data_IF_304033810022
#
_entry.id   IF_304033810022
#
_cell.length_a   1.000
_cell.length_b   1.000
_cell.length_c   1.000
_cell.angle_alpha   90.00
_cell.angle_beta   90.00
_cell.angle_gamma   90.00
#
_symmetry.space_group_name_H-M   'P 1'
#
loop_
_entity.id
_entity.type
_entity.pdbx_description
1 polymer ?
#
# COMPACT_ATOMS: atom_id res chain seq x y z
N UNK A 1 -33.40 -23.56 57.64
CA UNK A 1 -33.70 -23.65 59.15
C UNK A 1 -32.76 -23.58 59.91
N UNK A 2 -32.77 -22.24 60.78
CA UNK A 2 -31.42 -22.09 61.81
C UNK A 2 -30.52 -22.53 62.11
N UNK A 3 -29.46 -21.83 62.05
CA UNK A 3 -28.85 -20.87 62.99
C UNK A 3 -27.96 -21.09 64.21
N UNK A 4 -27.03 -20.62 63.93
CA UNK A 4 -25.92 -19.48 65.14
C UNK A 4 -25.05 -20.98 65.82
N UNK A 5 -23.68 -20.59 65.67
CA UNK A 5 -22.65 -19.73 65.98
C UNK A 5 -22.33 -19.20 67.42
N UNK A 6 -21.24 -19.10 67.48
CA UNK A 6 -20.37 -18.04 67.95
C UNK A 6 -18.95 -18.62 69.00
N UNK A 7 -18.16 -17.67 68.30
CA UNK A 7 -16.66 -16.62 69.14
C UNK A 7 -15.53 -17.92 69.44
N UNK A 8 -14.25 -17.88 69.44
CA UNK A 8 -13.73 -16.26 69.43
C UNK A 8 -12.66 -16.52 68.41
N UNK A 9 -12.23 -15.13 68.48
CA UNK A 9 -10.99 -14.89 67.40
C UNK A 9 -9.87 -14.55 68.32
N UNK A 10 -8.27 -15.53 68.17
CA UNK A 10 -7.02 -13.79 68.30
C UNK A 10 -5.99 -14.45 67.38
N UNK A 11 -4.90 -13.71 66.76
CA UNK A 11 -3.76 -13.22 66.88
C UNK A 11 -3.40 -13.79 65.53
N UNK A 12 -3.02 -12.94 64.90
CA UNK A 12 -1.97 -12.47 63.82
C UNK A 12 -1.02 -13.22 62.79
N UNK A 13 -1.90 -12.67 61.56
CA UNK A 13 -1.15 -12.32 60.24
C UNK A 13 0.14 -12.18 60.47
N UNK A 14 1.18 -12.35 59.91
CA UNK A 14 2.25 -11.80 59.61
C UNK A 14 2.91 -12.64 58.19
N UNK A 15 2.56 -12.11 56.96
CA UNK A 15 2.64 -12.41 55.92
C UNK A 15 3.48 -11.52 54.52
N UNK A 16 4.60 -11.77 54.75
CA UNK A 16 6.19 -10.93 54.45
C UNK A 16 5.38 -10.36 52.92
N UNK A 17 4.60 -8.71 52.72
CA UNK A 17 5.47 -8.83 51.05
C UNK A 17 6.47 -8.71 50.44
N UNK A 18 6.72 -9.32 49.75
CA UNK A 18 8.54 -9.04 49.05
C UNK A 18 7.78 -8.68 47.88
N UNK A 19 8.39 -7.24 47.86
CA UNK A 19 8.02 -6.45 47.02
C UNK A 19 8.82 -6.75 45.94
N UNK A 20 9.60 -7.11 45.19
CA UNK A 20 10.63 -7.03 44.34
C UNK A 20 10.82 -6.20 43.25
N UNK A 21 11.49 -5.11 44.01
CA UNK A 21 11.66 -3.97 42.69
C UNK A 21 12.34 -4.50 41.66
N UNK A 22 11.91 -4.45 40.50
CA UNK A 22 12.08 -4.36 38.96
C UNK A 22 12.95 -3.37 39.18
N UNK A 23 14.26 -3.03 39.04
CA UNK A 23 15.06 -1.98 38.57
C UNK A 23 14.64 -1.79 37.31
N UNK A 24 13.73 -0.35 36.68
CA UNK A 24 13.82 -0.48 35.31
C UNK A 24 15.24 0.26 34.80
N UNK A 25 15.90 -0.67 34.28
CA UNK A 25 17.24 -0.08 33.87
C UNK A 25 16.65 1.32 33.05
N UNK A 26 17.22 2.89 33.61
CA UNK A 26 16.98 4.07 33.01
C UNK A 26 17.65 4.38 31.41
N UNK A 27 18.54 3.21 30.96
CA UNK A 27 18.72 2.88 29.36
C UNK A 27 17.61 2.06 28.58
N UNK A 28 17.04 3.16 27.81
CA UNK A 28 16.46 2.02 26.56
C UNK A 28 17.97 1.92 25.94
N UNK A 29 17.82 0.25 25.96
CA UNK A 29 18.27 -0.05 25.19
C UNK A 29 18.18 0.02 23.91
N UNK A 30 18.70 0.83 22.84
CA UNK A 30 18.34 0.91 21.58
C UNK A 30 18.21 -0.21 20.65
N UNK A 31 16.84 -0.40 20.27
CA UNK A 31 17.04 -1.47 19.71
C UNK A 31 18.07 -2.04 18.81
N UNK A 32 18.31 -3.14 18.57
CA UNK A 32 19.86 -3.69 17.95
C UNK A 32 19.34 -3.65 16.67
N UNK A 33 20.48 -2.76 15.78
CA UNK A 33 19.89 -2.78 14.52
C UNK A 33 19.92 -3.88 13.58
N UNK A 34 19.10 -4.91 13.47
CA UNK A 34 19.01 -5.80 12.28
C UNK A 34 19.89 -5.86 11.17
N UNK A 35 20.94 -6.51 11.05
CA UNK A 35 21.89 -6.71 10.06
C UNK A 35 20.72 -6.74 8.85
N UNK A 36 20.96 -6.67 7.86
CA UNK A 36 20.58 -6.56 6.30
C UNK A 36 21.09 -8.73 6.12
N UNK A 37 19.61 -9.58 6.41
CA UNK A 37 19.55 -10.83 5.95
C UNK A 37 19.31 -11.92 7.26
N UNK A 38 19.62 -11.34 8.58
CA UNK A 38 19.52 -11.84 9.70
C UNK A 38 18.27 -13.02 10.02
N UNK A 39 17.10 -12.73 9.23
CA UNK A 39 16.11 -13.03 9.06
C UNK A 39 16.08 -15.00 9.00
N UNK A 40 16.33 -15.82 9.47
CA UNK A 40 16.07 -17.19 9.47
C UNK A 40 14.45 -17.67 9.03
N UNK A 41 14.55 -18.92 8.97
CA UNK A 41 12.61 -19.41 8.63
C UNK A 41 12.85 -21.51 8.82
N UNK A 42 12.36 -22.18 9.81
CA UNK A 42 12.33 -23.27 10.54
C UNK A 42 10.55 -23.98 9.99
N UNK A 43 10.93 -24.91 9.26
CA UNK A 43 9.38 -25.73 9.27
C UNK A 43 9.44 -27.21 9.01
N UNK A 44 8.93 -28.14 9.76
CA UNK A 44 8.27 -29.59 8.90
C UNK A 44 8.36 -29.48 7.67
N UNK A 45 8.05 -28.65 7.03
CA UNK A 45 7.83 -28.95 5.22
C UNK A 45 9.45 -28.49 4.54
N UNK A 46 10.21 -28.86 4.09
CA UNK A 46 11.45 -28.64 3.79
C UNK A 46 11.56 -28.01 2.84
N UNK A 47 10.44 -27.94 2.01
CA UNK A 47 10.56 -27.74 0.49
C UNK A 47 10.12 -25.76 0.74
N UNK A 48 8.89 -25.85 1.90
CA UNK A 48 8.89 -24.30 2.56
C UNK A 48 9.94 -23.68 2.70
N UNK A 49 11.27 -24.05 3.03
CA UNK A 49 12.23 -23.47 3.91
C UNK A 49 13.19 -23.32 3.02
N UNK A 50 13.43 -24.05 1.76
CA UNK A 50 14.23 -24.04 1.05
C UNK A 50 13.79 -22.95 0.16
N UNK A 51 12.12 -22.90 -0.03
CA UNK A 51 11.39 -21.91 -1.05
C UNK A 51 12.00 -20.66 -0.52
N UNK A 52 12.06 -20.25 0.90
CA UNK A 52 12.29 -19.23 2.14
C UNK A 52 13.46 -18.98 1.60
N UNK A 53 14.60 -19.41 2.05
CA UNK A 53 16.12 -19.07 1.43
C UNK A 53 16.28 -18.74 0.10
N UNK A 54 15.92 -18.88 -0.71
CA UNK A 54 15.64 -18.99 -2.36
C UNK A 54 14.95 -17.49 -2.16
N UNK A 55 14.16 -17.50 -1.76
CA UNK A 55 13.11 -16.17 -2.08
C UNK A 55 14.18 -15.01 -1.31
N UNK A 56 14.73 -14.92 0.11
CA UNK A 56 15.46 -14.24 0.81
C UNK A 56 16.60 -13.91 -0.25
N UNK A 57 17.43 -14.87 -0.67
CA UNK A 57 18.86 -14.65 -1.21
C UNK A 57 18.13 -13.96 -2.48
N UNK A 58 17.21 -14.12 -3.10
CA UNK A 58 16.95 -13.32 -4.37
C UNK A 58 16.70 -11.83 -4.09
N UNK A 59 15.98 -11.68 -3.12
CA UNK A 59 15.39 -10.59 -2.83
C UNK A 59 16.65 -9.66 -2.68
N UNK A 60 17.56 -9.76 -1.40
CA UNK A 60 18.62 -9.49 -1.43
C UNK A 60 20.17 -8.95 -2.72
N UNK A 61 20.05 -9.90 -3.32
CA UNK A 61 20.17 -9.66 -4.61
C UNK A 61 19.91 -8.43 -5.09
N UNK A 62 19.37 -7.94 -5.15
CA UNK A 62 18.72 -6.81 -6.24
C UNK A 62 19.21 -5.22 -5.15
N UNK A 63 19.22 -5.31 -3.63
CA UNK A 63 19.57 -4.19 -2.70
C UNK A 63 21.08 -3.88 -3.34
N UNK A 64 20.84 -2.36 -3.03
CA UNK A 64 22.01 -1.46 -3.38
C UNK A 64 22.67 -0.73 -2.29
N UNK A 65 23.26 -0.62 -1.86
CA UNK A 65 23.65 -0.10 -0.09
C UNK A 65 24.21 1.26 -0.55
N UNK A 66 23.97 2.29 -0.86
CA UNK A 66 23.97 3.80 -1.17
C UNK A 66 25.13 4.21 -2.06
N UNK A 67 25.69 3.15 -2.87
CA UNK A 67 26.87 3.70 -3.65
C UNK A 67 26.66 3.90 -4.90
N UNK A 68 25.49 3.98 -5.12
CA UNK A 68 24.43 5.16 -6.44
C UNK A 68 24.35 6.29 -6.22
N UNK A 69 23.93 7.26 -6.73
CA UNK A 69 23.55 8.65 -7.13
C UNK A 69 22.34 8.96 -5.80
N UNK A 70 20.72 7.52 -6.38
CA UNK A 70 19.88 7.60 -5.48
C UNK A 70 19.92 7.09 -3.98
N UNK A 71 20.69 6.84 -3.82
CA UNK A 71 21.19 6.56 -2.66
C UNK A 71 20.94 5.42 -2.04
N UNK A 72 20.05 4.59 -0.73
CA UNK A 72 19.82 3.56 -0.77
C UNK A 72 18.29 2.84 -1.54
N UNK A 73 18.67 1.88 -2.12
CA UNK A 73 17.78 1.68 -3.04
C UNK A 73 17.90 -0.17 -3.84
N UNK A 74 16.58 -1.04 -3.55
CA UNK A 74 16.28 -2.00 -4.46
C UNK A 74 15.66 -1.80 -5.65
N UNK A 75 16.25 -3.19 -6.56
CA UNK A 75 15.38 -3.06 -8.08
C UNK A 75 14.33 -3.18 -7.54
N UNK A 76 13.32 -2.69 -8.26
CA UNK A 76 12.15 -2.81 -8.00
C UNK A 76 10.83 -2.55 -9.44
N UNK A 77 11.40 -3.12 -10.59
CA UNK A 77 10.81 -2.64 -11.68
C UNK A 77 11.53 -3.46 -12.57
N UNK A 78 10.77 -3.72 -14.05
CA UNK A 78 11.10 -4.36 -15.08
C UNK A 78 12.75 -4.85 -15.01
N UNK A 79 12.82 -6.28 -15.24
CA UNK A 79 14.22 -6.32 -15.24
C UNK A 79 15.27 -5.61 -16.49
N UNK A 80 16.65 -5.60 -16.27
CA UNK A 80 17.81 -4.49 -17.23
C UNK A 80 17.07 -2.91 -17.25
N UNK A 81 16.11 -2.53 -15.98
CA UNK A 81 15.93 -1.01 -15.70
C UNK A 81 16.53 -0.51 -15.31
N UNK A 82 17.74 -1.01 -14.03
CA UNK A 82 18.40 -0.43 -13.12
C UNK A 82 17.22 0.95 -11.82
N UNK A 83 16.40 0.21 -11.77
CA UNK A 83 15.38 1.58 -11.15
C UNK A 83 14.55 0.64 -10.50
N UNK A 84 13.24 1.44 -9.68
CA UNK A 84 12.32 1.32 -9.10
C UNK A 84 10.87 1.63 -9.17
N UNK A 85 10.27 1.40 -9.10
CA UNK A 85 8.63 1.65 -9.30
C UNK A 85 7.68 1.98 -7.95
N UNK A 86 6.58 2.83 -8.19
CA UNK A 86 5.62 3.35 -6.98
C UNK A 86 5.38 2.08 -6.42
N UNK A 87 4.52 1.15 -7.59
CA UNK A 87 3.94 -0.05 -7.30
C UNK A 87 4.60 -1.20 -6.49
N UNK A 88 5.66 -1.17 -6.86
CA UNK A 88 6.08 -2.73 -6.85
C UNK A 88 7.07 -2.39 -5.10
N UNK A 89 7.76 -0.74 -5.11
CA UNK A 89 7.97 -0.59 -4.10
C UNK A 89 7.17 -0.86 -2.66
N UNK A 90 6.15 0.04 -3.00
CA UNK A 90 5.02 -0.58 -2.27
C UNK A 90 4.47 -1.59 -1.78
N UNK A 91 4.22 -2.75 -2.89
CA UNK A 91 4.16 -4.06 -2.56
C UNK A 91 5.17 -4.78 -1.88
N UNK A 92 6.34 -4.70 -1.90
CA UNK A 92 7.27 -4.69 -1.37
C UNK A 92 8.09 -4.49 -0.33
N UNK A 93 7.80 -3.49 0.50
CA UNK A 93 7.80 -2.52 1.66
C UNK A 93 7.86 -3.27 2.66
N UNK A 94 6.83 -4.16 3.03
CA UNK A 94 7.38 -5.10 4.52
C UNK A 94 8.00 -6.10 4.19
N UNK A 95 7.77 -6.57 3.28
CA UNK A 95 9.40 -7.92 3.39
C UNK A 95 10.34 -7.42 2.88
N UNK A 96 10.78 -6.13 2.32
CA UNK A 96 11.72 -6.00 2.31
C UNK A 96 12.44 -5.26 3.91
N UNK A 97 11.40 -4.56 4.67
CA UNK A 97 11.69 -4.30 6.33
C UNK A 97 11.97 -5.38 7.20
N UNK A 98 11.40 -6.97 6.68
CA UNK A 98 11.30 -7.42 7.44
C UNK A 98 12.68 -8.18 7.52
N UNK A 99 13.39 -8.00 6.06
CA UNK A 99 14.57 -8.48 5.57
C UNK A 99 15.85 -7.66 6.08
N UNK A 100 15.28 -6.28 6.73
CA UNK A 100 16.97 -4.96 7.58
C UNK A 100 16.53 -3.93 6.26
N UNK A 101 15.88 -4.19 5.24
CA UNK A 101 15.96 -2.99 4.15
C UNK A 101 15.72 -1.60 4.77
N UNK A 102 15.15 -1.56 5.59
CA UNK A 102 14.36 -0.12 6.37
C UNK A 102 14.73 1.18 5.74
N UNK A 103 16.29 1.15 5.35
CA UNK A 103 17.06 2.59 4.87
C UNK A 103 16.62 2.67 3.36
N UNK A 104 16.38 1.29 2.65
CA UNK A 104 16.06 1.20 1.07
C UNK A 104 14.80 1.82 1.05
N UNK A 105 13.91 0.93 1.99
CA UNK A 105 12.45 1.38 1.41
C UNK A 105 12.40 3.14 1.93
N UNK A 106 13.17 3.76 3.21
CA UNK A 106 12.61 4.72 3.09
C UNK A 106 13.51 5.85 2.44
N UNK A 107 14.40 6.01 2.15
CA UNK A 107 14.88 6.48 0.78
C UNK A 107 13.94 6.47 -0.28
N UNK A 108 14.01 5.28 -0.96
CA UNK A 108 13.01 4.78 -2.12
C UNK A 108 11.28 5.80 -1.56
N UNK A 109 10.70 5.38 -0.96
CA UNK A 109 9.28 6.42 -0.54
C UNK A 109 9.66 7.40 -0.37
N UNK A 110 10.96 8.25 0.58
CA UNK A 110 11.11 10.10 0.24
C UNK A 110 11.85 10.32 -1.19
N UNK A 111 12.12 9.59 -1.59
CA UNK A 111 12.66 10.26 -3.52
C UNK A 111 11.39 10.13 -4.16
N UNK A 112 9.90 9.27 -4.45
CA UNK A 112 8.82 9.63 -4.09
C UNK A 112 8.28 10.98 -3.70
N UNK A 113 8.15 11.00 -2.92
CA UNK A 113 7.70 12.29 -2.41
C UNK A 113 8.37 13.46 -2.52
N UNK A 114 9.64 13.28 -2.84
CA UNK A 114 10.60 14.50 -3.18
C UNK A 114 9.90 15.13 -4.39
N UNK A 115 9.52 14.48 -5.25
CA UNK A 115 9.11 14.47 -6.69
C UNK A 115 8.03 14.82 -7.37
N UNK A 116 6.73 14.87 -6.30
CA UNK A 116 5.38 15.49 -6.72
C UNK A 116 5.39 17.08 -7.12
N UNK A 117 4.75 17.47 -7.81
CA UNK A 117 4.93 18.39 -8.08
C UNK A 117 3.54 19.07 -8.91
N UNK A 118 3.06 20.06 -9.04
CA UNK A 118 2.02 20.68 -9.84
C UNK A 118 2.17 20.75 -10.98
N UNK A 119 3.42 20.30 -11.60
CA UNK A 119 3.96 20.20 -13.29
C UNK A 119 3.52 19.23 -13.69
N UNK A 120 3.47 18.06 -12.91
CA UNK A 120 2.98 16.65 -12.99
C UNK A 120 2.04 16.62 -12.78
N UNK A 121 0.80 17.51 -12.72
CA UNK A 121 -0.13 17.28 -12.50
C UNK A 121 -0.47 16.46 -10.91
N UNK A 122 -0.04 16.79 -9.93
CA UNK A 122 0.59 16.24 -8.19
C UNK A 122 0.77 14.46 -8.60
N UNK A 123 1.23 13.98 -9.81
CA UNK A 123 1.99 12.93 -9.90
C UNK A 123 3.18 12.91 -9.01
N UNK A 124 3.87 11.78 -9.41
CA UNK A 124 5.78 12.10 -8.94
C UNK A 124 6.23 11.18 -10.27
N UNK A 125 7.40 10.79 -9.86
CA UNK A 125 7.77 9.79 -10.68
C UNK A 125 7.17 7.88 -10.76
N UNK A 126 7.09 7.94 -11.77
CA UNK A 126 6.30 6.42 -12.12
C UNK A 126 7.53 5.53 -11.51
N UNK A 127 8.60 5.62 -12.36
CA UNK A 127 10.07 4.86 -11.81
C UNK A 127 11.14 5.98 -11.34
N UNK A 128 12.12 5.35 -10.69
CA UNK A 128 13.03 6.24 -10.46
C UNK A 128 14.67 5.57 -10.70
N UNK A 129 15.55 5.83 -11.34
CA UNK A 129 16.60 5.09 -11.45
C UNK A 129 17.79 5.37 -10.65
N UNK A 130 18.95 4.20 -10.81
CA UNK A 130 20.04 4.48 -9.84
C UNK A 130 20.63 5.99 -9.87
N UNK A 131 20.58 6.80 -10.80
CA UNK A 131 21.07 7.90 -10.82
C UNK A 131 20.40 9.18 -10.24
N UNK A 132 19.13 8.52 -9.60
CA UNK A 132 17.97 9.51 -9.02
C UNK A 132 17.52 10.28 -9.81
N UNK A 133 17.00 10.02 -11.28
CA UNK A 133 16.74 10.55 -12.44
C UNK A 133 14.90 9.35 -12.50
N UNK A 134 13.72 10.31 -12.63
CA UNK A 134 12.91 9.06 -13.76
C UNK A 134 13.49 8.72 -14.89
N UNK A 135 13.12 7.67 -14.77
CA UNK A 135 13.70 6.09 -15.82
C UNK A 135 13.00 6.54 -17.47
N UNK A 136 14.19 6.57 -17.88
CA UNK A 136 13.99 7.31 -19.78
C UNK A 136 12.84 6.23 -20.34
N UNK A 137 13.07 5.33 -19.71
CA UNK A 137 11.39 4.31 -20.56
C UNK A 137 9.81 4.72 -20.00
N UNK A 138 9.50 5.30 -18.85
CA UNK A 138 8.64 5.91 -18.56
C UNK A 138 8.15 7.38 -18.58
N UNK A 139 9.23 8.20 -18.84
CA UNK A 139 9.13 9.42 -18.88
C UNK A 139 9.59 9.92 -20.07
N UNK A 140 9.29 10.71 -20.51
CA UNK A 140 9.98 12.38 -21.35
C UNK A 140 10.06 13.30 -21.22
N UNK A 141 8.98 13.76 -20.65
CA UNK A 141 8.79 15.14 -19.94
C UNK A 141 7.56 15.13 -18.81
N UNK A 142 7.60 16.64 -18.48
CA UNK A 142 6.52 16.78 -16.93
C UNK A 142 5.37 16.75 -18.01
N UNK A 143 5.05 16.69 -18.93
CA UNK A 143 3.62 16.79 -20.07
C UNK A 143 2.89 15.21 -20.55
N UNK A 144 4.36 14.75 -20.17
CA UNK A 144 4.24 13.26 -20.86
C UNK A 144 5.20 11.91 -20.47
N UNK A 145 4.11 11.24 -19.73
CA UNK A 145 5.09 10.12 -18.80
C UNK A 145 4.15 8.69 -18.88
N UNK A 146 4.00 8.27 -18.29
CA UNK A 146 3.57 6.56 -17.95
C UNK A 146 3.39 6.90 -16.38
N UNK A 147 1.90 6.45 -15.71
CA UNK A 147 1.34 6.62 -14.23
C UNK A 147 0.03 5.72 -14.41
N UNK A 148 -0.10 4.99 -12.99
CA UNK A 148 -1.16 4.56 -12.63
C UNK A 148 -2.04 5.14 -11.93
N UNK A 149 -2.71 5.43 -11.33
CA UNK A 149 -3.40 6.32 -10.23
C UNK A 149 -3.62 6.00 -8.70
N UNK A 150 -3.30 4.13 -8.91
CA UNK A 150 -3.30 3.91 -7.34
C UNK A 150 -2.07 4.18 -6.42
N UNK A 151 -1.17 4.52 -7.57
CA UNK A 151 -0.12 4.62 -6.88
C UNK A 151 0.41 6.08 -5.84
N UNK A 152 -0.47 6.78 -5.88
CA UNK A 152 0.05 8.04 -5.14
C UNK A 152 -0.80 7.69 -3.25
N UNK A 153 -2.08 6.67 -3.73
CA UNK A 153 -2.74 5.81 -2.32
C UNK A 153 -1.78 5.03 -1.75
N UNK A 154 -1.88 4.10 -3.00
CA UNK A 154 -0.49 3.21 -1.87
C UNK A 154 0.65 3.26 -1.37
N UNK A 155 1.52 4.31 -1.95
CA UNK A 155 2.64 4.84 -1.16
C UNK A 155 2.24 5.39 0.29
N UNK A 156 1.19 6.08 0.05
CA UNK A 156 0.79 6.82 1.15
C UNK A 156 0.28 5.54 2.73
N UNK A 157 -0.08 4.78 2.12
CA UNK A 157 -0.95 3.41 2.73
C UNK A 157 0.58 2.45 3.39
N UNK A 158 1.41 2.36 2.56
CA UNK A 158 2.42 1.56 2.58
C UNK A 158 3.30 2.59 3.63
N UNK A 159 3.90 3.82 3.33
CA UNK A 159 3.89 4.66 4.49
C UNK A 159 3.95 4.55 5.70
N UNK A 160 2.67 4.46 6.16
CA UNK A 160 1.88 4.44 7.47
C UNK A 160 1.69 2.84 7.91
N UNK A 161 1.78 1.87 7.11
CA UNK A 161 2.13 0.35 7.52
C UNK A 161 3.51 0.14 7.51
N UNK A 162 4.67 0.82 7.45
CA UNK A 162 5.79 0.53 7.67
C UNK A 162 6.13 1.30 8.81
N UNK A 163 5.26 2.63 9.08
CA UNK A 163 5.31 3.48 10.57
C UNK A 163 4.88 2.44 11.65
N UNK A 164 3.83 1.79 11.31
CA UNK A 164 3.20 0.56 12.06
C UNK A 164 4.21 -0.91 12.48
N UNK A 165 4.70 -0.86 11.60
CA UNK A 165 5.51 -1.89 11.70
C UNK A 165 6.89 -1.71 12.15
N UNK A 166 7.44 -0.17 12.26
CA UNK A 166 8.72 -0.07 12.97
C UNK A 166 8.97 0.98 14.31
N UNK A 167 7.74 1.62 14.19
CA UNK A 167 7.38 3.03 14.64
C UNK A 167 8.46 4.24 14.46
N UNK A 168 8.80 4.04 13.11
CA UNK A 168 10.35 4.54 12.65
C UNK A 168 9.65 6.40 12.03
N UNK A 169 9.61 6.97 13.47
CA UNK A 169 8.78 8.12 13.19
C UNK A 169 8.90 9.51 12.62
N UNK A 170 10.26 8.94 11.17
CA UNK A 170 10.63 9.57 9.92
C UNK A 170 9.44 9.90 9.08
N UNK A 171 8.36 8.41 8.71
CA UNK A 171 7.28 8.53 7.98
C UNK A 171 6.01 9.60 8.34
N UNK A 172 6.16 10.06 9.93
CA UNK A 172 5.39 10.60 10.42
C UNK A 172 5.88 12.08 10.57
N UNK A 173 6.92 12.34 10.58
CA UNK A 173 7.82 13.78 10.64
C UNK A 173 8.35 14.12 9.74
N UNK A 174 8.98 13.91 8.51
CA UNK A 174 9.56 14.34 7.51
C UNK A 174 8.89 14.96 6.33
N UNK A 175 9.09 16.16 6.27
CA UNK A 175 8.15 17.69 5.71
C UNK A 175 7.82 16.66 4.23
N UNK A 176 8.58 16.35 3.43
CA UNK A 176 8.76 15.55 2.04
C UNK A 176 7.00 14.91 2.14
N UNK A 177 7.05 13.80 2.83
CA UNK A 177 6.16 12.64 3.30
C UNK A 177 4.78 12.96 3.24
N UNK A 178 4.86 14.63 4.82
CA UNK A 178 4.00 14.69 4.89
C UNK A 178 3.50 15.66 3.80
N UNK A 179 4.18 16.29 2.81
CA UNK A 179 3.21 16.71 1.50
C UNK A 179 3.28 16.15 0.93
N UNK A 180 3.58 15.07 0.55
CA UNK A 180 3.14 13.87 -0.34
C UNK A 180 1.74 13.54 0.07
N UNK A 181 1.41 13.08 1.10
CA UNK A 181 0.34 12.99 1.63
C UNK A 181 -0.73 13.85 1.83
N UNK A 182 -0.87 15.05 2.00
CA UNK A 182 -1.36 15.91 1.73
C UNK A 182 -2.03 16.11 0.46
N UNK A 183 -0.80 16.25 -0.39
CA UNK A 183 -1.26 16.77 -2.03
C UNK A 183 -1.81 15.38 -2.43
N UNK A 184 -1.56 14.21 -1.88
CA UNK A 184 -2.29 12.72 -3.02
C UNK A 184 -3.79 12.66 -2.34
N UNK A 185 -4.15 13.20 -1.46
CA UNK A 185 -5.47 13.04 -0.91
C UNK A 185 -6.13 14.23 -0.59
N UNK A 186 -5.93 15.15 -1.23
CA UNK A 186 -6.58 16.73 -1.80
C UNK A 186 -6.58 16.99 -3.01
N UNK A 187 -5.20 17.23 -3.83
CA UNK A 187 -4.84 18.43 -4.78
C UNK A 187 -5.14 17.32 -5.86
N UNK A 188 -4.38 16.11 -6.19
CA UNK A 188 -4.31 14.92 -6.56
C UNK A 188 -6.02 14.21 -6.57
N UNK A 189 -6.23 14.28 -5.67
CA UNK A 189 -7.82 13.66 -6.06
C UNK A 189 -8.85 14.49 -6.96
N UNK A 190 -8.83 15.55 -6.23
CA UNK A 190 -9.60 16.89 -7.22
C UNK A 190 -9.10 17.20 -8.45
N UNK A 191 -8.06 17.52 -8.87
CA UNK A 191 -6.81 17.33 -9.79
C UNK A 191 -7.56 16.17 -11.07
N UNK A 192 -7.27 15.14 -10.32
CA UNK A 192 -7.91 13.55 -11.43
C UNK A 192 -9.28 13.45 -11.22
N UNK A 193 -10.27 14.37 -11.03
CA UNK A 193 -11.49 13.81 -11.03
C UNK A 193 -11.80 12.41 -10.51
N UNK A 194 -10.83 12.28 -9.02
CA UNK A 194 -11.39 10.67 -8.26
C UNK A 194 -12.16 10.54 -7.25
N UNK A 195 -13.04 11.71 -7.20
CA UNK A 195 -13.93 11.46 -6.23
C UNK A 195 -14.98 10.88 -6.52
N UNK A 196 -15.68 10.12 -5.62
CA UNK A 196 -16.66 9.21 -6.32
C UNK A 196 -18.06 9.47 -6.73
N UNK A 197 -18.63 11.01 -6.77
CA UNK A 197 -19.49 10.88 -8.05
C UNK A 197 -19.12 11.69 -8.91
N UNK A 198 -17.67 11.93 -9.26
CA UNK A 198 -17.05 12.42 -10.61
C UNK A 198 -16.29 11.19 -11.49
N UNK A 199 -15.55 9.92 -10.94
CA UNK A 199 -14.67 8.83 -11.05
C UNK A 199 -15.34 8.37 -11.90
N UNK A 200 -16.89 8.33 -12.08
CA UNK A 200 -17.10 7.12 -13.29
C UNK A 200 -17.57 8.11 -14.55
N UNK A 201 -17.19 9.56 -15.01
CA UNK A 201 -17.88 10.76 -15.67
C UNK A 201 -16.70 11.31 -15.90
N UNK A 202 -15.55 11.06 -15.51
CA UNK A 202 -14.26 11.32 -15.76
C UNK A 202 -13.20 11.25 -17.04
N UNK A 203 -12.91 12.21 -18.02
CA UNK A 203 -12.29 12.35 -18.86
C UNK A 203 -10.79 11.51 -18.42
N UNK A 204 -10.35 10.44 -19.43
CA UNK A 204 -9.39 9.63 -19.43
C UNK A 204 -8.12 10.75 -20.08
N UNK A 205 -8.40 11.56 -20.84
CA UNK A 205 -7.17 12.42 -21.49
C UNK A 205 -6.94 13.97 -21.07
N UNK A 206 -7.80 13.82 -19.70
CA UNK A 206 -8.21 15.28 -19.22
C UNK A 206 -6.48 16.33 -18.81
N UNK A 207 -5.33 15.86 -19.08
CA UNK A 207 -4.35 16.50 -18.54
C UNK A 207 -3.34 15.87 -19.85
N UNK A 208 -3.76 15.44 -20.95
CA UNK A 208 -3.35 15.46 -22.32
C UNK A 208 -2.87 16.55 -22.95
N UNK A 209 -1.74 16.72 -23.37
CA UNK A 209 -1.11 18.06 -24.09
C UNK A 209 -1.28 17.71 -25.25
N UNK A 210 -1.90 17.93 -26.10
CA UNK A 210 -2.34 17.85 -27.38
C UNK A 210 -2.77 16.88 -28.05
N UNK A 211 -2.75 16.14 -28.89
CA UNK A 211 -3.25 14.94 -29.57
C UNK A 211 -2.72 13.68 -28.99
N UNK A 212 -2.99 12.48 -28.70
CA UNK A 212 -2.33 11.12 -28.59
C UNK A 212 -1.13 10.76 -29.36
N UNK A 213 -1.12 11.23 -30.25
CA UNK A 213 -0.51 11.22 -31.74
C UNK A 213 0.94 11.63 -31.26
N UNK A 214 1.20 13.01 -30.76
CA UNK A 214 2.07 14.11 -30.50
C UNK A 214 2.67 13.01 -28.97
N UNK A 215 2.09 12.29 -28.24
CA UNK A 215 2.53 12.01 -26.63
C UNK A 215 3.04 10.52 -26.77
N UNK A 216 4.18 10.16 -26.22
CA UNK A 216 4.52 9.06 -26.34
C UNK A 216 3.80 8.05 -25.05
N UNK A 217 3.62 8.73 -24.45
CA UNK A 217 2.19 7.79 -23.50
C UNK A 217 1.03 8.05 -23.81
N UNK A 218 0.54 8.67 -23.81
CA UNK A 218 -1.05 9.72 -24.71
C UNK A 218 -1.67 9.05 -23.20
N UNK A 219 -2.90 8.42 -23.40
CA UNK A 219 -3.43 7.70 -22.41
C UNK A 219 -3.20 6.84 -21.39
N UNK A 220 -1.69 6.55 -21.50
CA UNK A 220 -1.02 5.72 -20.43
C UNK A 220 -0.75 6.79 -19.56
N UNK A 221 -1.17 7.43 -19.90
CA UNK A 221 -0.74 9.10 -18.72
C UNK A 221 -2.00 8.54 -17.68
N UNK A 222 -2.01 8.39 -16.46
CA UNK A 222 -2.81 8.50 -15.81
C UNK A 222 -4.25 6.97 -15.76
N UNK A 223 -3.76 5.90 -15.61
CA UNK A 223 -4.43 5.03 -16.39
C UNK A 223 -5.46 4.26 -14.72
N UNK A 224 -6.57 4.21 -14.83
CA UNK A 224 -7.56 4.31 -13.40
C UNK A 224 -7.42 2.80 -12.67
N UNK A 225 -6.50 2.15 -12.72
CA UNK A 225 -5.81 0.94 -12.30
C UNK A 225 -4.37 0.56 -12.33
N UNK A 226 -3.88 -0.37 -12.19
CA UNK A 226 -2.74 -1.30 -12.47
C UNK A 226 -3.05 -2.19 -13.38
N UNK A 227 -4.27 -2.69 -13.70
CA UNK A 227 -4.62 -3.13 -15.05
C UNK A 227 -3.97 -2.02 -16.45
N UNK A 228 -2.68 -2.87 -16.52
CA UNK A 228 -2.45 -1.93 -18.04
C UNK A 228 -2.36 -2.71 -19.61
N UNK A 229 -3.03 -4.03 -19.28
CA UNK A 229 -3.11 -4.98 -20.33
C UNK A 229 -4.54 -5.23 -21.12
N UNK A 230 -5.39 -4.45 -20.12
CA UNK A 230 -7.16 -4.24 -20.51
C UNK A 230 -7.61 -4.86 -21.67
N UNK A 231 -8.97 -5.97 -21.92
CA UNK A 231 -9.35 -5.18 -23.43
C UNK A 231 -10.01 -4.67 -23.78
N UNK A 232 -9.72 -3.44 -23.46
CA UNK A 232 -10.48 -2.13 -24.15
C UNK A 232 -10.00 -0.77 -23.58
N UNK A 233 -10.49 0.35 -23.28
CA UNK A 233 -10.49 1.20 -22.58
C UNK A 233 -10.65 1.35 -21.22
N UNK A 234 -9.56 0.94 -19.96
CA UNK A 234 -10.64 1.39 -18.70
C UNK A 234 -10.83 2.02 -18.46
N UNK A 235 -12.41 2.36 -17.81
CA UNK A 235 -12.62 3.78 -16.98
C UNK A 235 -12.53 3.39 -15.56
N UNK A 236 -12.01 2.23 -15.13
CA UNK A 236 -12.12 2.56 -14.04
C UNK A 236 -11.80 1.21 -13.01
N UNK A 237 -10.76 0.27 -12.22
CA UNK A 237 -10.37 -0.27 -11.30
C UNK A 237 -10.81 -0.39 -10.19
N UNK A 238 -11.01 -1.87 -9.67
CA UNK A 238 -11.31 -1.92 -8.10
C UNK A 238 -9.96 -1.96 -7.38
N UNK A 239 -9.11 -2.54 -7.76
CA UNK A 239 -7.95 -1.24 -6.84
C UNK A 239 -7.94 -0.34 -6.81
N UNK A 240 -7.83 0.97 -7.78
CA UNK A 240 -7.72 2.42 -6.83
C UNK A 240 -9.34 2.79 -6.21
N UNK A 241 -10.35 2.57 -6.24
CA UNK A 241 -10.57 2.24 -4.85
C UNK A 241 -10.79 1.71 -3.54
N UNK A 242 -10.49 0.30 -3.50
CA UNK A 242 -9.24 -0.46 -2.69
C UNK A 242 -8.28 0.91 -2.22
N UNK A 243 -7.32 0.95 -3.23
CA UNK A 243 -6.18 2.01 -3.10
C UNK A 243 -6.57 3.20 -1.79
N UNK A 244 -7.69 3.66 -2.52
CA UNK A 244 -8.19 4.99 -2.02
C UNK A 244 -9.03 5.01 -0.45
N UNK A 245 -9.42 4.05 -0.10
CA UNK A 245 -10.20 3.26 0.71
C UNK A 245 -9.19 3.44 1.72
N UNK A 246 -7.68 2.91 1.55
CA UNK A 246 -6.83 2.15 2.60
C UNK A 246 -6.17 3.46 2.81
N UNK A 247 -5.54 4.68 1.76
CA UNK A 247 -5.19 5.62 1.66
C UNK A 247 -5.64 6.56 2.70
N UNK A 248 -7.21 7.14 2.66
CA UNK A 248 -7.92 7.59 3.37
C UNK A 248 -7.66 7.48 4.74
N UNK A 249 -8.05 6.07 5.33
CA UNK A 249 -7.50 5.14 6.57
C UNK A 249 -6.57 5.79 7.24
N UNK A 250 -5.44 5.39 6.59
CA UNK A 250 -3.98 5.65 6.81
C UNK A 250 -3.89 6.72 6.95
N UNK A 251 -4.10 7.78 6.45
CA UNK A 251 -4.12 9.36 6.58
C UNK A 251 -5.00 9.79 7.84
N UNK A 252 -5.89 9.95 7.61
CA UNK A 252 -6.45 9.98 8.96
C UNK A 252 -6.15 9.40 10.54
N UNK A 253 -5.17 8.20 10.32
CA UNK A 253 -4.74 7.87 11.68
C UNK A 253 -3.16 8.58 11.36
N UNK A 254 -2.58 8.61 10.67
CA UNK A 254 -1.51 9.56 10.34
C UNK A 254 -1.50 11.12 10.97
N UNK A 255 -2.83 12.02 10.74
CA UNK A 255 -3.12 12.88 11.52
C UNK A 255 -3.50 12.77 12.94
N UNK A 256 -4.18 12.03 13.23
CA UNK A 256 -4.74 11.67 14.45
C UNK A 256 -3.28 11.14 15.68
N UNK A 257 -2.76 10.97 15.44
CA UNK A 257 -0.92 10.82 15.58
C UNK A 257 0.10 12.17 15.91
N UNK A 258 -0.76 12.82 14.78
CA UNK A 258 -0.06 14.54 14.74
C UNK A 258 -0.94 15.10 15.96
N UNK A 259 -2.12 14.81 16.10
CA UNK A 259 -2.77 15.54 17.00
C UNK A 259 -4.03 16.40 16.60
N UNK A 260 -3.99 16.45 15.10
CA UNK A 260 -5.02 16.79 14.03
C UNK A 260 -6.18 16.60 14.17
N UNK A 261 -7.18 16.19 15.31
CA UNK A 261 -8.55 15.54 14.90
C UNK A 261 -9.49 15.65 14.21
N UNK A 262 -9.42 17.37 13.72
CA UNK A 262 -10.58 17.62 13.17
C UNK A 262 -10.20 17.22 11.71
N UNK A 263 -9.24 17.29 11.34
CA UNK A 263 -8.64 16.59 9.78
C UNK A 263 -9.11 15.08 9.83
N UNK A 264 -8.32 14.80 10.86
CA UNK A 264 -8.44 13.19 10.93
C UNK A 264 -9.95 12.33 10.84
N UNK A 265 -11.07 13.29 11.66
CA UNK A 265 -12.15 12.91 11.13
C UNK A 265 -12.56 13.10 9.96
N UNK A 266 -12.18 14.32 9.05
CA UNK A 266 -12.12 14.66 7.61
C UNK A 266 -12.18 13.55 6.66
N UNK A 267 -11.37 12.69 6.84
CA UNK A 267 -10.46 11.51 6.50
C UNK A 267 -11.45 10.30 6.87
N UNK A 268 -11.89 9.72 7.60
CA UNK A 268 -12.45 9.00 8.08
C UNK A 268 -13.49 9.03 7.21
N UNK A 269 -14.78 10.17 7.55
CA UNK A 269 -15.36 10.12 6.31
C UNK A 269 -15.01 10.44 5.23
N UNK A 270 -14.48 10.32 4.36
CA UNK A 270 -13.46 10.63 2.83
C UNK A 270 -13.33 8.96 2.67
N UNK A 271 -13.15 8.50 3.80
CA UNK A 271 -12.94 7.10 3.44
C UNK A 271 -14.06 5.83 3.73
N UNK A 272 -14.77 6.31 4.77
CA UNK A 272 -16.06 5.40 4.55
C UNK A 272 -16.87 5.87 3.25
N UNK A 273 -16.60 7.32 2.76
CA UNK A 273 -17.25 7.24 1.62
C UNK A 273 -17.37 5.85 0.55
N UNK A 274 -15.75 6.61 0.26
CA UNK A 274 -15.45 5.63 -0.50
C UNK A 274 -15.24 3.82 -0.62
N UNK A 275 -15.60 3.47 0.98
CA UNK A 275 -16.09 2.23 0.95
C UNK A 275 -17.92 1.96 0.62
N UNK A 276 -18.72 3.13 1.52
CA UNK A 276 -20.29 2.71 0.32
C UNK A 276 -20.41 3.26 -1.07
N UNK A 277 -19.45 3.58 -1.58
CA UNK A 277 -18.42 3.22 -3.52
C UNK A 277 -18.16 2.04 -3.60
N UNK A 278 -17.38 1.95 -3.05
CA UNK A 278 -17.51 0.26 -3.18
C UNK A 278 -18.27 -0.68 -2.80
N UNK A 279 -19.07 -0.60 -2.13
CA UNK A 279 -20.30 -2.20 -1.29
C UNK A 279 -21.50 -1.97 -2.52
N UNK A 280 -21.58 -0.22 -3.23
CA UNK A 280 -22.70 -0.56 -4.06
C UNK A 280 -22.42 -0.24 -5.28
N UNK A 281 -21.26 -0.02 -6.24
CA UNK A 281 -20.69 0.48 -7.52
C UNK A 281 -20.02 -1.33 -8.06
N UNK A 282 -19.49 -1.68 -7.37
CA UNK A 282 -18.59 -2.53 -7.52
C UNK A 282 -19.25 -4.23 -6.74
N UNK A 283 -20.16 -3.85 -6.12
CA UNK A 283 -20.93 -5.62 -5.89
C UNK A 283 -22.21 -5.39 -7.02
N UNK A 284 -22.06 -6.74 -7.85
CA UNK A 284 -23.36 -7.26 -8.09
C UNK A 284 -24.47 -8.12 -8.04
N UNK A 285 -25.10 -7.42 -7.47
CA UNK A 285 -25.98 -8.27 -6.40
C UNK A 285 -26.74 -9.35 -6.78
N UNK A 286 -26.94 -9.71 -8.24
CA UNK A 286 -27.61 -10.47 -9.61
C UNK A 286 -26.60 -11.57 -9.46
N UNK A 287 -25.25 -11.03 -9.62
CA UNK A 287 -24.17 -12.46 -10.00
C UNK A 287 -23.71 -12.85 -8.62
N UNK A 288 -23.61 -11.84 -7.53
CA UNK A 288 -23.34 -11.87 -6.15
C UNK A 288 -21.61 -12.48 -6.17
N UNK A 289 -20.86 -11.28 -7.10
CA UNK A 289 -19.67 -11.36 -7.24
C UNK A 289 -19.41 -9.60 -7.39
N UNK A 290 -18.17 -9.53 -7.10
CA UNK A 290 -17.49 -8.12 -7.30
C UNK A 290 -17.22 -7.84 -8.74
N UNK A 291 -16.83 -6.80 -9.85
CA UNK A 291 -16.62 -6.44 -10.91
C UNK A 291 -15.30 -6.00 -10.07
N UNK A 292 -14.58 -6.40 -10.96
CA UNK A 292 -13.06 -5.43 -11.02
C UNK A 292 -12.46 -4.40 -11.94
N UNK A 293 -13.29 -4.49 -13.11
CA UNK A 293 -13.18 -3.56 -13.86
C UNK A 293 -13.68 -3.20 -14.74
N UNK A 294 -13.88 -2.39 -14.77
CA UNK A 294 -15.18 -1.17 -15.78
C UNK A 294 -14.44 -0.80 -16.74
N UNK A 295 -15.26 -0.95 -18.05
CA UNK A 295 -15.09 -0.68 -19.47
C UNK A 295 -15.37 0.49 -19.82
N UNK A 296 -14.89 1.31 -20.66
CA UNK A 296 -15.57 2.72 -21.42
C UNK A 296 -16.94 2.40 -22.11
N UNK A 297 -16.72 1.41 -22.82
CA UNK A 297 -17.73 1.21 -23.19
C UNK A 297 -19.59 0.23 -22.71
N UNK A 298 -19.18 0.48 -21.12
CA UNK A 298 -19.74 -0.19 -20.03
C UNK A 298 -20.16 -1.73 -19.81
N UNK A 299 -19.10 -2.32 -20.28
CA UNK A 299 -18.97 -3.16 -19.71
C UNK A 299 -18.13 -3.75 -19.05
N UNK A 300 -17.79 -4.98 -17.48
CA UNK A 300 -17.44 -5.23 -16.54
C UNK A 300 -16.41 -6.43 -16.79
N UNK A 301 -15.13 -6.52 -16.38
CA UNK A 301 -14.70 -7.56 -15.81
C UNK A 301 -14.98 -7.98 -14.52
N UNK A 302 -14.72 -9.11 -14.34
CA UNK A 302 -15.18 -9.70 -12.81
C UNK A 302 -14.20 -10.34 -12.15
N UNK A 303 -14.34 -11.80 -11.42
CA UNK A 303 -12.79 -12.61 -11.10
C UNK A 303 -11.50 -12.55 -12.07
N UNK A 304 -12.21 -12.60 -13.44
CA UNK A 304 -11.53 -12.55 -14.54
C UNK A 304 -10.89 -11.14 -15.15
N UNK A 305 -9.96 -10.92 -15.18
CA UNK A 305 -9.85 -10.00 -16.02
C UNK A 305 -8.65 -10.86 -17.39
N UNK A 306 -9.06 -10.62 -18.33
CA UNK A 306 -8.30 -11.00 -19.31
C UNK A 306 -8.61 -12.89 -19.32
N UNK A 307 -7.34 -13.50 -20.00
CA UNK A 307 -7.36 -14.86 -20.35
C UNK A 307 -6.96 -15.58 -18.38
N UNK A 308 -6.23 -14.61 -18.02
CA UNK A 308 -5.29 -15.06 -17.21
C UNK A 308 -4.98 -14.54 -15.43
N UNK A 309 -5.48 -13.30 -15.82
CA UNK A 309 -5.55 -12.28 -15.04
C UNK A 309 -6.63 -12.16 -13.45
N UNK A 310 -6.53 -11.84 -11.95
CA UNK A 310 -7.56 -11.68 -11.45
C UNK A 310 -7.05 -10.37 -10.51
N UNK A 311 -8.18 -9.58 -10.08
CA UNK A 311 -7.81 -7.99 -9.33
C UNK A 311 -8.33 -8.04 -7.90
N UNK A 312 -9.32 -9.02 -7.75
CA UNK A 312 -9.81 -8.93 -6.35
C UNK A 312 -8.90 -8.97 -5.08
N UNK A 313 -7.76 -9.88 -5.37
CA UNK A 313 -6.53 -9.86 -4.48
C UNK A 313 -6.44 -8.15 -3.70
N UNK A 314 -6.69 -6.90 -4.65
CA UNK A 314 -6.05 -5.67 -4.06
C UNK A 314 -6.85 -5.27 -2.60
N UNK A 315 -8.15 -6.53 -2.61
CA UNK A 315 -9.28 -6.30 -1.68
C UNK A 315 -8.64 -6.34 -0.42
N UNK A 316 -8.07 -7.34 -0.73
CA UNK A 316 -7.23 -7.90 0.42
C UNK A 316 -6.19 -7.56 1.14
N UNK A 317 -5.32 -7.17 -0.05
CA UNK A 317 -4.26 -6.25 0.35
C UNK A 317 -4.02 -5.15 0.95
N UNK A 318 -5.63 -4.50 0.57
CA UNK A 318 -5.51 -2.77 1.15
C UNK A 318 -6.53 -2.94 2.27
N UNK A 319 -7.26 -4.14 2.57
CA UNK A 319 -8.43 -4.04 3.48
C UNK A 319 -9.51 -3.52 3.76
N UNK A 320 -10.21 -3.67 2.32
CA UNK A 320 -11.20 -2.68 1.97
C UNK A 320 -12.46 -3.60 1.67
N UNK A 321 -12.22 -4.78 2.16
CA UNK A 321 -13.72 -6.07 2.35
C UNK A 321 -13.60 -6.44 3.69
N UNK A 322 -14.68 -6.59 4.77
CA UNK A 322 -14.74 -7.24 5.84
C UNK A 322 -15.69 -7.88 6.13
N UNK A 323 -16.70 -8.40 5.12
CA UNK A 323 -17.35 -9.01 4.53
C UNK A 323 -16.78 -10.91 5.08
N UNK A 324 -17.12 -11.39 5.56
CA UNK A 324 -16.75 -13.19 5.70
C UNK A 324 -16.80 -13.92 4.80
N UNK A 325 -18.15 -13.73 4.36
CA UNK A 325 -18.70 -14.58 3.01
C UNK A 325 -18.53 -14.40 2.10
N UNK A 326 -18.25 -12.92 1.63
CA UNK A 326 -17.83 -12.17 0.08
C UNK A 326 -16.10 -12.98 -0.04
N UNK A 327 -15.58 -12.63 1.42
CA UNK A 327 -13.93 -13.21 1.67
C UNK A 327 -14.00 -14.40 1.22
N UNK A 328 -14.29 -15.53 1.43
CA UNK A 328 -14.33 -16.80 1.48
C UNK A 328 -14.93 -17.22 -0.48
N UNK A 329 -15.76 -16.53 -0.67
CA UNK A 329 -16.49 -16.74 -2.03
C UNK A 329 -14.79 -16.18 -3.32
N UNK A 330 -14.19 -15.09 -2.73
CA UNK A 330 -13.30 -15.09 -3.47
C UNK A 330 -11.76 -15.59 -3.34
N UNK A 331 -11.74 -16.25 -2.21
CA UNK A 331 -10.60 -17.59 -1.95
C UNK A 331 -10.98 -18.01 -2.74
N UNK A 332 -12.19 -19.09 -3.03
CA UNK A 332 -12.35 -20.17 -2.96
C UNK A 332 -12.15 -20.54 -4.30
N UNK A 333 -12.38 -18.73 -5.15
CA UNK A 333 -12.37 -18.18 -6.40
C UNK A 333 -11.07 -18.21 -7.47
N UNK A 334 -10.15 -17.86 -6.55
CA UNK A 334 -8.34 -18.14 -6.43
C UNK A 334 -8.00 -19.65 -6.41
N UNK A 335 -8.67 -20.35 -5.31
CA UNK A 335 -7.96 -21.78 -5.30
C UNK A 335 -8.18 -22.53 -6.17
N UNK A 336 -9.80 -22.18 -6.69
CA UNK A 336 -9.91 -22.97 -7.65
C UNK A 336 -9.72 -23.45 -9.01
N UNK A 337 -8.45 -21.89 -9.54
CA UNK A 337 -7.82 -21.31 -10.32
C UNK A 337 -6.13 -20.51 -10.42
N UNK A 338 -5.81 -21.32 -9.42
CA UNK A 338 -4.23 -20.73 -9.07
C UNK A 338 -3.81 -21.54 -9.88
N UNK A 339 -3.70 -22.48 -10.49
CA UNK A 339 -2.85 -23.01 -11.57
C UNK A 339 -2.69 -22.48 -13.25
N UNK A 340 -3.72 -21.75 -12.86
CA UNK A 340 -4.07 -21.02 -14.30
C UNK A 340 -3.93 -19.11 -14.28
N UNK A 341 -3.63 -19.39 -12.76
CA UNK A 341 -4.01 -17.19 -12.62
C UNK A 341 -2.42 -16.81 -12.51
N UNK A 342 -2.03 -16.10 -12.78
CA UNK A 342 -1.19 -14.98 -12.96
C UNK A 342 -1.78 -13.83 -12.27
N UNK A 343 -1.30 -14.01 -10.45
CA UNK A 343 -1.41 -12.64 -9.54
C UNK A 343 -0.04 -11.71 -9.46
N UNK A 344 -0.64 -10.93 -10.06
CA UNK A 344 0.21 -9.43 -9.93
C UNK A 344 -0.17 -8.53 -8.87
N UNK A 345 0.40 -8.49 -7.81
CA UNK A 345 0.43 -7.19 -6.75
C UNK A 345 1.14 -6.05 -7.44
#
# INVERSE_FOLDING_TARGET
MQNKSIKSLKNLLLSLFIIGLVACDPNPKKASRRESGELDFDSSNQKLTEAFHWAKDKALSYAHDGSDPVGYWYEAALPDREAFCMRDVSHQAIGAEILGLGKHNYNMFLKFAQNISSEKDYCTYWEINRYNKPAPFDYENDDDFWYNLPANFDVVQSAYRLYQWTGNEDYLKNRDLNAFYHLSLNEYVDHWDLENDKILERNRSMHLKGTPDNSRFGTNRGIPTYNEGGRGETRLGIDLTASMIAAYKAYAELLKLKGTLLESKTYTEKAQRAQEFLDSFWWDPEKREYRSIAYADGTYDYFWVGEQQAFLHYLFYFDAISDDSKTMKIVEDYEANFDRLIVEL
#
